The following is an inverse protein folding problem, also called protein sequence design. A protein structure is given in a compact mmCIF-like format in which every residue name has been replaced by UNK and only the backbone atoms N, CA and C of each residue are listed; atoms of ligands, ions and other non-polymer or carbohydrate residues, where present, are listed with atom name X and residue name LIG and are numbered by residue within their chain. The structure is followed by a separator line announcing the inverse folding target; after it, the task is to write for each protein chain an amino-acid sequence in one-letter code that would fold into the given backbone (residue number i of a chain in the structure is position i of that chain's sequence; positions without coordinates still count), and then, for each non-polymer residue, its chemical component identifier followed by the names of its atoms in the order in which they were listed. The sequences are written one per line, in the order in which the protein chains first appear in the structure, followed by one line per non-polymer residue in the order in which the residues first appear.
data_IF_714555867988
#
_entry.id   IF_714555867988
#
_cell.length_a   1.000
_cell.length_b   1.000
_cell.length_c   1.000
_cell.angle_alpha   90.00
_cell.angle_beta   90.00
_cell.angle_gamma   90.00
#
_symmetry.space_group_name_H-M   'P 1'
#
loop_
_entity.id
_entity.type
_entity.pdbx_description
1 polymer ?
#
# COMPACT_ATOMS: atom_id res chain seq x y z
N UNK A 1 -10.84 47.85 -13.22
CA UNK A 1 -9.83 47.95 -12.26
C UNK A 1 -10.01 46.71 -11.13
N UNK A 2 -10.97 46.75 -10.85
CA UNK A 2 -11.72 46.22 -9.68
C UNK A 2 -12.07 44.73 -9.98
N UNK A 3 -12.79 44.54 -11.15
CA UNK A 3 -12.75 43.29 -11.95
C UNK A 3 -11.43 42.42 -12.16
N UNK A 4 -10.33 42.89 -13.06
CA UNK A 4 -9.28 42.24 -13.08
C UNK A 4 -8.84 41.82 -12.06
N UNK A 5 -8.64 42.82 -10.43
CA UNK A 5 -7.84 42.29 -9.15
C UNK A 5 -9.09 40.72 -8.78
N UNK A 6 -10.51 40.52 -9.20
CA UNK A 6 -11.04 39.97 -8.92
C UNK A 6 -10.77 38.48 -9.66
N UNK A 7 -10.59 38.68 -11.03
CA UNK A 7 -10.15 37.58 -11.55
C UNK A 7 -8.52 36.78 -11.00
N UNK A 8 -8.15 37.62 -10.94
CA UNK A 8 -6.55 37.01 -10.33
C UNK A 8 -6.37 36.21 -9.24
N UNK A 9 -7.51 37.15 -7.98
CA UNK A 9 -7.37 35.85 -6.93
C UNK A 9 -8.36 35.01 -7.59
N UNK A 10 -8.94 34.75 -8.06
CA UNK A 10 -9.82 33.84 -8.30
C UNK A 10 -8.96 32.57 -8.95
N UNK A 11 -8.13 32.87 -9.93
CA UNK A 11 -7.00 32.05 -10.55
C UNK A 11 -5.92 31.77 -9.65
N UNK A 12 -5.45 32.36 -8.72
CA UNK A 12 -4.73 32.06 -7.36
C UNK A 12 -5.07 30.63 -6.55
N UNK A 13 -6.40 31.04 -6.52
CA UNK A 13 -7.31 29.91 -5.57
C UNK A 13 -7.54 28.68 -6.45
N UNK A 14 -7.67 28.92 -7.72
CA UNK A 14 -7.69 27.87 -8.54
C UNK A 14 -6.49 26.91 -8.60
N UNK A 15 -5.44 27.69 -8.51
CA UNK A 15 -4.01 26.76 -8.53
C UNK A 15 -4.26 26.24 -7.13
N UNK A 16 -4.30 26.94 -6.12
CA UNK A 16 -3.77 26.51 -4.60
C UNK A 16 -4.46 25.14 -4.49
N UNK A 17 -5.94 25.23 -4.88
CA UNK A 17 -6.95 23.95 -5.32
C UNK A 17 -6.32 22.33 -5.90
N UNK A 18 -5.89 22.89 -7.06
CA UNK A 18 -4.93 22.23 -8.08
C UNK A 18 -3.80 21.67 -6.99
N UNK A 19 -3.05 22.12 -6.50
CA UNK A 19 -1.80 21.45 -6.20
C UNK A 19 -2.13 20.93 -4.63
N UNK A 20 -3.14 21.19 -4.29
CA UNK A 20 -3.82 19.96 -3.16
C UNK A 20 -4.08 18.87 -4.02
N UNK A 21 -5.24 18.77 -4.65
CA UNK A 21 -5.65 17.38 -5.20
C UNK A 21 -4.41 16.95 -5.15
N UNK A 22 -3.43 17.17 -6.36
CA UNK A 22 -2.10 16.74 -6.16
C UNK A 22 -1.16 15.88 -5.57
N UNK A 23 -0.89 16.47 -3.90
CA UNK A 23 -0.44 15.87 -3.03
C UNK A 23 -1.09 14.42 -2.60
N UNK A 24 -2.32 15.07 -2.49
CA UNK A 24 -3.36 13.83 -2.41
C UNK A 24 -3.01 12.39 -2.88
N UNK A 25 -2.85 12.58 -4.09
CA UNK A 25 -3.15 11.51 -5.26
C UNK A 25 -1.60 10.71 -5.17
N UNK A 26 -0.57 11.87 -5.12
CA UNK A 26 0.96 11.08 -4.63
C UNK A 26 1.02 10.48 -3.31
N UNK A 27 0.27 10.87 -2.64
CA UNK A 27 0.56 10.24 -0.70
C UNK A 27 -0.19 9.05 -1.42
N UNK A 28 -1.50 8.62 -1.74
CA UNK A 28 -2.25 7.12 -1.93
C UNK A 28 -1.18 6.76 -3.11
N UNK A 29 -0.67 6.73 -4.04
CA UNK A 29 0.34 6.09 -4.60
C UNK A 29 1.48 5.81 -3.97
N UNK A 30 1.83 6.61 -3.69
CA UNK A 30 3.21 5.92 -2.42
C UNK A 30 2.32 4.87 -1.41
N UNK A 31 1.00 5.07 -0.71
CA UNK A 31 0.71 4.24 0.37
C UNK A 31 0.35 3.14 -0.44
N UNK A 32 0.20 3.19 -1.76
CA UNK A 32 -0.27 1.60 -2.65
C UNK A 32 1.37 1.00 -2.60
N UNK A 33 2.16 1.62 -3.35
CA UNK A 33 3.40 1.49 -3.59
C UNK A 33 3.81 0.43 -2.30
N UNK A 34 4.29 1.20 -1.08
CA UNK A 34 4.58 0.81 0.06
C UNK A 34 4.13 -0.61 0.63
N UNK A 35 2.77 -0.36 0.41
CA UNK A 35 1.80 -2.16 0.74
C UNK A 35 3.04 -3.26 -0.38
N UNK A 36 2.35 -2.67 -1.20
CA UNK A 36 3.09 -3.91 -2.53
C UNK A 36 4.03 -4.14 -2.69
N UNK A 37 5.05 -3.09 -2.23
CA UNK A 37 6.79 -3.56 -1.52
C UNK A 37 6.85 -4.58 -0.44
N UNK A 38 6.05 -4.12 0.83
CA UNK A 38 5.94 -5.07 1.61
C UNK A 38 5.78 -6.02 1.43
N UNK A 39 4.58 -6.43 0.46
CA UNK A 39 3.76 -7.56 0.57
C UNK A 39 4.96 -8.31 -0.58
N UNK A 40 5.47 -7.86 -1.69
CA UNK A 40 6.33 -8.65 -2.04
C UNK A 40 8.17 -8.92 -1.25
N UNK A 41 8.46 -8.22 -0.48
CA UNK A 41 9.45 -8.81 0.63
C UNK A 41 9.33 -9.65 1.19
N UNK A 42 7.79 -10.13 1.65
CA UNK A 42 7.18 -10.95 2.23
C UNK A 42 7.37 -12.39 1.84
N UNK A 43 6.75 -12.41 0.49
CA UNK A 43 6.54 -13.51 -0.43
C UNK A 43 8.21 -14.07 -0.80
N UNK A 44 8.96 -13.01 -0.99
CA UNK A 44 10.33 -13.86 -0.95
C UNK A 44 10.74 -14.63 0.28
N UNK A 45 10.76 -13.64 1.47
CA UNK A 45 10.98 -14.45 2.58
C UNK A 45 10.51 -15.71 2.69
N UNK A 46 9.23 -15.91 2.11
CA UNK A 46 8.85 -17.62 2.55
C UNK A 46 8.42 -18.03 1.67
N UNK A 47 9.12 -17.46 0.37
CA UNK A 47 9.92 -18.40 -0.50
C UNK A 47 11.15 -19.10 -0.38
N UNK A 48 12.00 -18.28 0.28
CA UNK A 48 13.19 -18.88 1.00
C UNK A 48 13.07 -19.82 1.92
N UNK A 49 12.34 -19.35 3.02
CA UNK A 49 12.20 -20.19 4.14
C UNK A 49 11.53 -21.36 3.75
N UNK A 50 10.67 -21.71 2.83
CA UNK A 50 10.04 -23.27 2.11
C UNK A 50 11.57 -23.95 1.56
N UNK A 51 12.13 -22.93 0.49
CA UNK A 51 13.07 -23.92 -0.14
C UNK A 51 14.63 -24.16 1.20
N UNK A 52 14.30 -23.62 2.22
CA UNK A 52 15.54 -24.13 2.98
C UNK A 52 14.95 -24.92 3.89
N UNK A 53 13.28 -25.50 3.48
CA UNK A 53 12.88 -26.70 4.73
C UNK A 53 12.01 -25.96 6.36
N UNK A 54 12.48 -24.54 6.43
CA UNK A 54 11.88 -24.05 7.82
C UNK A 54 10.38 -23.28 7.58
N UNK A 55 9.74 -23.66 6.13
CA UNK A 55 8.43 -23.39 6.10
C UNK A 55 8.08 -25.10 5.54
N UNK A 56 6.55 -25.33 5.92
CA UNK A 56 6.00 -26.72 5.52
C UNK A 56 5.22 -26.04 4.17
N UNK A 57 5.38 -26.96 3.58
CA UNK A 57 4.71 -26.53 1.70
C UNK A 57 3.22 -26.81 2.54
N UNK A 58 2.27 -27.18 3.94
CA UNK A 58 1.25 -27.07 3.60
C UNK A 58 1.11 -25.60 4.72
N UNK A 59 1.92 -25.02 5.36
CA UNK A 59 1.95 -23.63 5.43
C UNK A 59 2.21 -22.49 4.56
N UNK A 60 3.36 -22.78 3.82
CA UNK A 60 3.28 -21.91 2.57
C UNK A 60 1.81 -21.94 1.54
N UNK A 61 1.79 -23.03 1.58
CA UNK A 61 0.11 -22.99 0.23
C UNK A 61 -0.83 -22.04 1.27
N UNK A 62 -0.74 -22.11 2.74
CA UNK A 62 -1.79 -21.16 3.25
C UNK A 62 -1.62 -20.31 3.41
N UNK A 63 -0.45 -19.61 3.14
CA UNK A 63 0.80 -18.49 3.66
C UNK A 63 0.39 -17.40 2.27
N UNK A 64 0.08 -18.16 0.67
CA UNK A 64 -0.33 -17.96 -0.35
C UNK A 64 -1.53 -17.06 -0.71
N UNK A 65 -2.58 -18.57 -0.26
CA UNK A 65 -3.82 -17.59 -0.16
C UNK A 65 -4.11 -16.41 0.60
N UNK A 66 -3.79 -16.16 1.47
CA UNK A 66 -3.69 -15.20 2.69
C UNK A 66 -3.05 -13.69 2.00
N UNK A 67 -1.67 -13.83 1.38
CA UNK A 67 -1.49 -12.88 0.17
C UNK A 67 -1.69 -12.52 -0.81
N UNK A 68 -2.44 -13.50 -1.28
CA UNK A 68 -3.55 -13.31 -2.54
C UNK A 68 -4.63 -11.68 -1.92
N UNK A 69 -5.07 -12.48 -0.74
CA UNK A 69 -6.08 -11.33 -0.20
C UNK A 69 -5.52 -10.33 0.15
N UNK A 70 -4.46 -10.08 1.02
CA UNK A 70 -3.32 -8.72 1.38
C UNK A 70 -3.49 -7.90 0.18
N UNK A 71 -3.02 -8.87 -1.38
CA UNK A 71 -2.58 -8.07 -2.33
C UNK A 71 -3.87 -7.30 -2.85
N UNK A 72 -4.78 -7.98 -2.69
CA UNK A 72 -6.28 -7.91 -3.63
C UNK A 72 -6.60 -6.17 -2.41
N UNK A 73 -6.87 -5.68 -0.79
CA UNK A 73 -6.58 -5.26 -0.68
C UNK A 73 -5.22 -4.21 -0.45
N UNK A 74 -4.07 -3.90 -0.70
CA UNK A 74 -3.55 -3.20 -1.24
C UNK A 74 -3.92 -2.69 -2.76
N UNK A 75 -4.64 -3.18 -3.56
CA UNK A 75 -5.27 -2.67 -5.30
C UNK A 75 -6.11 -1.78 -5.02
N UNK A 76 -6.75 -2.23 -3.81
CA UNK A 76 -8.65 -1.28 -3.52
C UNK A 76 -8.05 -0.37 -2.61
N UNK A 77 -6.69 0.08 -2.38
CA UNK A 77 -6.20 1.39 -1.53
C UNK A 77 -6.69 0.98 -0.22
N UNK A 78 -6.84 -0.30 0.70
CA UNK A 78 -7.22 -0.22 1.58
C UNK A 78 -5.64 -1.13 2.30
N UNK A 79 -4.28 0.15 2.43
CA UNK A 79 -3.46 -0.21 2.42
C UNK A 79 -2.97 -0.35 4.21
N UNK A 80 -4.06 0.15 5.49
CA UNK A 80 -3.91 0.26 6.54
C UNK A 80 -4.37 -1.32 7.23
N UNK A 81 -5.21 -1.66 6.48
CA UNK A 81 -6.12 -3.08 6.94
C UNK A 81 -5.39 -4.26 6.09
N UNK A 82 -4.61 -3.83 4.75
CA UNK A 82 -3.31 -5.00 4.23
C UNK A 82 -2.51 -4.71 4.92
N UNK A 83 -1.78 -3.46 5.33
CA UNK A 83 -0.20 -3.89 6.35
C UNK A 83 -0.86 -4.83 7.99
N UNK A 84 -1.87 -4.34 8.28
CA UNK A 84 -2.18 -4.88 9.75
C UNK A 84 -2.34 -6.60 9.36
N UNK A 85 -2.87 -6.35 8.44
CA UNK A 85 -3.19 -8.45 8.02
C UNK A 85 -2.24 -9.13 7.59
N UNK A 86 -1.03 -8.71 6.45
CA UNK A 86 0.23 -9.25 6.77
C UNK A 86 1.16 -9.42 7.84
N UNK A 87 1.27 -8.02 8.80
CA UNK A 87 1.63 -8.08 10.17
C UNK A 87 0.93 -9.33 10.52
N UNK A 88 -0.38 -9.76 11.08
CA UNK A 88 -1.17 -10.58 11.71
C UNK A 88 -0.25 -12.08 11.07
N UNK A 89 -0.24 -11.85 9.67
CA UNK A 89 0.22 -13.41 9.03
C UNK A 89 1.86 -13.62 9.25
N UNK A 90 2.49 -12.55 9.59
CA UNK A 90 4.18 -12.68 9.83
C UNK A 90 3.87 -13.27 11.39
N UNK A 91 2.90 -12.76 12.24
CA UNK A 91 3.15 -13.17 13.73
C UNK A 91 2.69 -15.00 13.61
N UNK A 92 1.33 -15.19 12.67
CA UNK A 92 1.17 -16.58 12.79
C UNK A 92 2.10 -17.30 12.15
N UNK A 93 3.38 -17.09 11.42
CA UNK A 93 4.26 -18.08 10.79
C UNK A 93 5.27 -17.81 11.86
N UNK A 94 5.55 -17.16 12.68
CA UNK A 94 6.71 -16.98 13.49
C UNK A 94 7.57 -16.00 13.04
N UNK A 95 7.95 -14.83 12.01
CA UNK A 95 8.51 -14.16 11.86
C UNK A 95 8.36 -13.20 12.35
N UNK A 96 8.90 -12.01 12.53
CA UNK A 96 9.02 -11.03 13.17
C UNK A 96 9.45 -9.57 12.73
#
# INVERSE_FOLDING_TARGET
MQGTNMSARMTISAAMLLAGQGLFATQAIAAAQSCGTALNEFREIVRTETSMGHVTQTNQTGASVEIARIEGLCRSGRNTEALAALKALQRRMGFR
#
